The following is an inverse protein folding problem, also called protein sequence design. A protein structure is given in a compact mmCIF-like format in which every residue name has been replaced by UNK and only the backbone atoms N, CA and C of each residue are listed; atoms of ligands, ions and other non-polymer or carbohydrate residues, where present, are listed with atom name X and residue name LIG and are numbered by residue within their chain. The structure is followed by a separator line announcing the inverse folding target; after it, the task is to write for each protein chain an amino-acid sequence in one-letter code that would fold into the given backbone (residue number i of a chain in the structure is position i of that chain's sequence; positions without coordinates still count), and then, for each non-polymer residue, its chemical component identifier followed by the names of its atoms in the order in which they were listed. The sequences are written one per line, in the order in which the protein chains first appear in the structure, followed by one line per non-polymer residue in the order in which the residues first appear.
data_IF_329067307070
#
_entry.id   IF_329067307070
#
_cell.length_a   1.000
_cell.length_b   1.000
_cell.length_c   1.000
_cell.angle_alpha   90.00
_cell.angle_beta   90.00
_cell.angle_gamma   90.00
#
_symmetry.space_group_name_H-M   'P 1'
#
loop_
_entity.id
_entity.type
_entity.pdbx_description
1 polymer ?
#
# COMPACT_ATOMS: atom_id res chain seq x y z
N UNK A 1 20.23 -5.31 43.61
CA UNK A 1 19.16 -6.59 42.97
C UNK A 1 17.84 -5.97 42.37
N UNK A 2 17.54 -5.12 42.92
CA UNK A 2 16.24 -4.21 42.12
C UNK A 2 16.98 -3.89 40.24
N UNK A 3 17.90 -3.49 40.04
CA UNK A 3 18.33 -2.66 38.78
C UNK A 3 18.30 -4.15 37.62
N UNK A 4 18.45 -5.40 38.19
CA UNK A 4 18.88 -6.75 37.08
C UNK A 4 17.19 -7.07 36.66
N UNK A 5 16.57 -6.90 37.63
CA UNK A 5 15.06 -6.87 37.40
C UNK A 5 13.98 -6.03 36.63
N UNK A 6 14.70 -5.03 36.63
CA UNK A 6 14.05 -3.56 35.82
C UNK A 6 14.51 -3.98 34.06
N UNK A 7 15.57 -4.65 34.12
CA UNK A 7 16.35 -4.84 32.67
C UNK A 7 15.59 -5.83 32.31
N UNK A 8 15.50 -7.10 32.94
CA UNK A 8 14.88 -8.18 32.11
C UNK A 8 13.52 -7.93 31.95
N UNK A 9 12.65 -7.20 32.85
CA UNK A 9 11.49 -6.32 32.50
C UNK A 9 11.50 -6.39 31.59
N UNK A 10 11.92 -4.94 30.64
CA UNK A 10 12.18 -3.89 29.65
C UNK A 10 12.10 -5.04 28.80
N UNK A 11 13.51 -5.81 28.61
CA UNK A 11 13.77 -6.83 27.60
C UNK A 11 12.48 -7.67 27.05
N UNK A 12 12.05 -8.30 27.99
CA UNK A 12 11.25 -8.96 27.77
C UNK A 12 9.78 -8.18 27.35
N UNK A 13 9.34 -7.44 27.45
CA UNK A 13 8.39 -5.90 26.92
C UNK A 13 8.91 -5.68 25.51
N UNK A 14 9.87 -5.31 25.16
CA UNK A 14 10.40 -5.25 23.63
C UNK A 14 10.37 -6.26 22.89
N UNK A 15 10.69 -7.61 23.43
CA UNK A 15 10.35 -8.79 22.67
C UNK A 15 8.90 -9.58 22.36
N UNK A 16 8.07 -8.75 23.53
CA UNK A 16 7.23 -9.29 23.19
C UNK A 16 6.69 -8.19 22.12
N UNK A 17 6.62 -6.85 22.52
CA UNK A 17 6.03 -5.47 21.50
C UNK A 17 6.81 -6.57 19.55
N UNK A 18 8.08 -6.95 19.70
CA UNK A 18 9.02 -7.38 18.30
C UNK A 18 7.85 -8.33 17.86
N UNK A 19 7.44 -9.24 18.87
CA UNK A 19 6.63 -10.65 17.98
C UNK A 19 4.98 -10.14 17.81
N UNK A 20 4.62 -9.36 18.42
CA UNK A 20 3.46 -8.99 17.84
C UNK A 20 3.40 -8.18 16.81
N UNK A 21 4.61 -7.49 16.64
CA UNK A 21 4.82 -6.59 15.59
C UNK A 21 4.76 -7.73 14.16
N UNK A 22 5.90 -8.77 14.70
CA UNK A 22 5.88 -9.73 13.39
C UNK A 22 5.11 -10.76 13.18
N UNK A 23 3.71 -10.86 13.37
CA UNK A 23 2.76 -11.42 13.69
C UNK A 23 1.67 -10.54 12.60
N UNK A 24 1.54 -9.20 13.13
CA UNK A 24 0.65 -8.22 12.34
C UNK A 24 1.72 -7.98 11.16
N UNK A 25 3.03 -7.82 10.78
CA UNK A 25 3.93 -7.99 9.73
C UNK A 25 3.56 -9.11 8.76
N UNK A 26 3.58 -10.28 9.23
CA UNK A 26 3.41 -11.64 8.71
C UNK A 26 1.73 -11.63 7.71
N UNK A 27 1.13 -11.39 8.88
CA UNK A 27 -0.35 -11.65 8.55
C UNK A 27 -0.80 -9.94 7.26
N UNK A 28 -0.46 -9.20 7.27
CA UNK A 28 -0.68 -8.21 6.48
C UNK A 28 -0.03 -8.31 5.07
N UNK A 29 1.42 -9.23 5.30
CA UNK A 29 2.58 -9.43 4.25
C UNK A 29 1.80 -10.22 3.23
N UNK A 30 1.30 -10.90 4.09
CA UNK A 30 0.64 -12.38 2.80
C UNK A 30 -0.30 -11.96 2.57
N UNK A 31 -1.38 -11.08 2.68
CA UNK A 31 -2.26 -10.89 2.20
C UNK A 31 -2.42 -9.72 1.09
N UNK A 32 -1.56 -9.02 1.40
CA UNK A 32 -1.18 -7.72 0.03
C UNK A 32 -0.57 -8.54 -1.09
N UNK A 33 0.50 -9.26 -0.73
CA UNK A 33 1.03 -10.02 -1.69
C UNK A 33 -0.02 -10.64 -2.62
N UNK A 34 -0.73 -11.88 -1.83
CA UNK A 34 -2.10 -12.64 -2.39
C UNK A 34 -2.75 -11.31 -3.17
N UNK A 35 -2.99 -10.26 -2.52
CA UNK A 35 -3.74 -9.41 -3.27
C UNK A 35 -3.71 -8.64 -4.70
N UNK A 36 -2.22 -8.00 -3.96
CA UNK A 36 -1.36 -7.83 -5.83
C UNK A 36 -1.10 -8.99 -6.64
N UNK A 37 -0.78 -10.03 -6.59
CA UNK A 37 -0.62 -11.28 -7.43
C UNK A 37 -1.76 -11.78 -7.58
N UNK A 38 -3.47 -11.54 -7.66
CA UNK A 38 -4.51 -11.61 -8.26
C UNK A 38 -4.24 -10.62 -9.51
N UNK A 39 -5.41 -11.21 -10.48
CA UNK A 39 -5.35 -10.67 -12.06
C UNK A 39 -4.86 -8.98 -12.20
N UNK A 40 -5.97 -8.71 -11.07
CA UNK A 40 -6.88 -7.48 -10.99
C UNK A 40 -6.07 -6.46 -9.94
N UNK A 41 -4.78 -6.99 -9.45
CA UNK A 41 -3.77 -6.82 -8.17
C UNK A 41 -3.38 -5.44 -8.34
N UNK A 42 -3.11 -4.32 -7.30
CA UNK A 42 -2.67 -3.29 -7.13
C UNK A 42 -0.90 -3.05 -7.15
N UNK A 43 -0.44 -2.75 -7.66
CA UNK A 43 0.99 -2.94 -7.11
C UNK A 43 1.68 -2.24 -5.97
N UNK A 44 0.92 -1.28 -5.70
CA UNK A 44 0.77 -1.01 -4.35
C UNK A 44 0.88 -1.97 -3.26
N UNK A 45 -0.24 -2.65 -3.34
CA UNK A 45 -0.24 -3.63 -2.38
C UNK A 45 1.03 -4.98 -2.11
N UNK A 46 1.40 -5.02 -3.52
CA UNK A 46 2.26 -6.05 -4.09
C UNK A 46 3.53 -5.66 -3.22
N UNK A 47 4.14 -4.42 -3.56
CA UNK A 47 5.33 -3.57 -3.16
C UNK A 47 4.85 -3.92 -0.92
N UNK A 48 3.80 -3.27 -0.83
CA UNK A 48 3.25 -3.02 0.28
C UNK A 48 3.76 -4.27 1.59
N UNK A 49 2.71 -5.75 0.58
CA UNK A 49 3.35 -6.87 0.99
C UNK A 49 4.58 -7.44 1.33
N UNK A 50 5.29 -7.11 0.42
CA UNK A 50 6.88 -7.60 0.33
C UNK A 50 7.38 -6.77 1.57
N UNK A 51 7.38 -5.27 1.61
CA UNK A 51 7.53 -4.67 2.96
C UNK A 51 7.03 -4.87 4.63
N UNK A 52 5.78 -5.32 3.98
CA UNK A 52 5.58 -6.02 5.25
C UNK A 52 6.58 -7.96 5.88
N UNK A 53 6.66 -8.78 4.76
CA UNK A 53 7.21 -10.01 5.01
C UNK A 53 8.88 -9.50 5.29
N UNK A 54 9.44 -8.32 4.85
CA UNK A 54 10.62 -7.85 5.21
C UNK A 54 11.06 -7.29 6.93
N UNK A 55 9.79 -6.36 6.62
CA UNK A 55 9.82 -6.34 8.70
C UNK A 55 9.48 -7.47 9.37
N UNK A 56 8.70 -8.43 8.97
CA UNK A 56 8.51 -9.96 9.56
C UNK A 56 9.73 -10.35 9.69
N UNK A 57 10.87 -11.24 8.88
CA UNK A 57 12.24 -11.50 9.00
C UNK A 57 13.21 -10.57 9.42
N UNK A 58 13.10 -8.97 9.99
CA UNK A 58 13.61 -8.70 10.45
C UNK A 58 13.68 -8.71 11.79
N UNK A 59 12.01 -8.83 12.47
CA UNK A 59 11.41 -8.79 13.32
C UNK A 59 11.97 -10.51 14.42
N UNK A 60 11.90 -11.30 13.85
CA UNK A 60 12.45 -12.75 14.03
C UNK A 60 13.70 -13.52 13.68
N UNK A 61 14.31 -12.75 12.94
CA UNK A 61 15.66 -13.05 12.87
C UNK A 61 16.24 -13.13 14.13
N UNK A 62 17.54 -14.46 14.42
CA UNK A 62 18.24 -13.70 15.21
C UNK A 62 18.97 -12.79 15.47
N UNK A 63 19.38 -11.95 16.86
CA UNK A 63 19.21 -12.25 17.61
C UNK A 63 17.49 -11.37 17.52
N UNK A 64 16.62 -12.38 18.26
CA UNK A 64 15.35 -11.92 18.01
C UNK A 64 15.09 -10.91 18.60
N UNK A 65 13.90 -9.85 18.25
CA UNK A 65 12.80 -8.81 18.21
C UNK A 65 14.17 -7.11 17.26
N UNK A 66 14.13 -6.42 18.07
CA UNK A 66 15.02 -5.56 17.60
C UNK A 66 16.14 -5.30 18.14
N UNK A 67 17.45 -4.53 17.31
CA UNK A 67 18.56 -4.51 17.09
C UNK A 67 18.91 -3.54 18.75
N UNK A 68 19.53 -4.20 19.76
CA UNK A 68 19.64 -3.19 21.27
C UNK A 68 21.13 -3.24 21.09
N UNK A 69 21.60 -3.81 20.49
CA UNK A 69 23.48 -4.02 20.72
C UNK A 69 23.85 -3.91 19.24
N UNK A 70 24.83 -3.02 18.75
CA UNK A 70 25.36 -2.72 17.63
C UNK A 70 26.95 -2.26 17.94
N UNK A 71 27.88 -3.10 18.31
CA UNK A 71 29.13 -3.06 18.55
C UNK A 71 29.58 -3.71 17.01
N UNK A 72 30.83 -3.33 16.34
CA UNK A 72 31.40 -3.89 15.63
C UNK A 72 32.64 -4.98 16.30
N UNK A 73 33.22 -5.89 15.76
CA UNK A 73 32.71 -6.61 14.59
C UNK A 73 31.03 -6.90 14.85
N UNK A 74 30.27 -7.00 13.50
CA UNK A 74 29.34 -7.43 13.51
C UNK A 74 28.78 -8.88 13.23
N UNK A 75 28.09 -10.06 13.94
CA UNK A 75 28.14 -11.26 13.50
C UNK A 75 27.36 -11.63 12.37
N UNK A 76 27.72 -12.59 11.68
CA UNK A 76 26.88 -12.82 10.62
C UNK A 76 24.92 -12.56 11.08
N UNK A 77 24.97 -13.27 11.81
CA UNK A 77 23.19 -13.54 12.15
C UNK A 77 22.79 -11.51 12.16
N UNK A 78 23.01 -10.91 12.71
CA UNK A 78 22.80 -9.67 12.21
C UNK A 78 22.87 -8.63 11.34
N UNK A 79 24.10 -9.00 10.36
CA UNK A 79 24.21 -8.80 9.43
C UNK A 79 23.36 -9.28 8.48
N UNK A 80 22.81 -10.51 8.51
CA UNK A 80 21.53 -11.19 7.57
C UNK A 80 20.13 -10.48 8.02
N UNK A 81 19.94 -10.30 9.51
CA UNK A 81 18.87 -9.42 9.84
C UNK A 81 18.30 -8.28 9.15
N UNK A 82 19.74 -7.16 9.26
CA UNK A 82 20.01 -5.82 8.48
C UNK A 82 19.54 -6.19 7.34
N UNK A 83 19.97 -6.96 6.26
CA UNK A 83 19.13 -7.26 4.77
C UNK A 83 18.00 -6.77 5.02
N UNK A 84 17.04 -6.85 5.52
CA UNK A 84 15.74 -6.84 5.44
C UNK A 84 14.99 -5.57 6.02
N UNK A 85 15.39 -4.95 6.95
CA UNK A 85 15.39 -3.82 7.43
C UNK A 85 15.74 -3.02 6.43
N UNK A 86 17.06 -3.03 5.95
CA UNK A 86 17.80 -2.15 4.30
C UNK A 86 16.67 -2.40 3.32
N UNK A 87 16.26 -3.11 2.83
CA UNK A 87 15.40 -4.00 1.95
C UNK A 87 14.06 -3.27 2.24
N UNK A 88 13.41 -3.33 3.75
CA UNK A 88 12.09 -2.51 4.04
C UNK A 88 12.35 -1.04 3.69
N UNK A 89 13.40 -0.32 4.01
CA UNK A 89 13.50 1.04 3.49
C UNK A 89 14.00 1.29 2.25
N UNK A 90 14.28 0.74 1.37
CA UNK A 90 14.78 0.64 0.14
C UNK A 90 13.62 0.29 -0.85
N UNK A 91 12.46 -0.28 -0.16
CA UNK A 91 11.07 -0.27 -1.11
C UNK A 91 10.22 1.14 -0.86
N UNK A 92 10.22 2.11 0.39
CA UNK A 92 9.48 2.89 0.96
C UNK A 92 9.67 3.76 -0.18
N UNK A 93 10.42 4.03 -0.92
CA UNK A 93 10.30 5.17 -1.88
C UNK A 93 9.80 4.16 -2.89
N UNK A 94 9.86 3.11 -3.44
CA UNK A 94 9.06 2.40 -4.59
C UNK A 94 7.99 2.60 -4.40
N UNK A 95 7.05 2.16 -2.92
CA UNK A 95 6.29 2.11 -2.41
C UNK A 95 5.29 3.32 -2.56
N UNK A 96 6.19 5.04 -2.14
CA UNK A 96 5.42 5.44 -2.21
C UNK A 96 5.43 6.19 -3.58
N UNK A 97 5.94 5.51 -4.44
CA UNK A 97 5.85 6.39 -6.31
C UNK A 97 4.27 5.52 -6.39
N UNK A 98 4.50 3.91 -6.40
CA UNK A 98 3.26 3.61 -6.62
C UNK A 98 1.46 4.31 -5.54
N UNK A 99 1.79 4.36 -4.16
CA UNK A 99 0.70 5.11 -3.07
C UNK A 99 0.14 6.36 -4.15
N UNK A 100 0.86 7.23 -4.23
CA UNK A 100 0.99 8.27 -4.93
C UNK A 100 0.92 8.85 -6.39
N UNK A 101 1.45 8.15 -7.11
CA UNK A 101 1.46 8.40 -8.36
C UNK A 101 2.38 9.13 -8.81
N UNK A 102 3.56 9.53 -7.61
CA UNK A 102 4.49 10.74 -8.04
C UNK A 102 5.69 9.83 -8.59
N UNK A 103 6.06 9.81 -10.14
CA UNK A 103 7.21 9.31 -10.56
C UNK A 103 8.76 9.95 -11.00
N UNK A 104 9.24 10.53 -9.78
CA UNK A 104 9.94 11.35 -10.02
C UNK A 104 10.94 10.20 -9.32
N UNK A 105 11.67 8.78 -10.24
CA UNK A 105 12.65 7.79 -9.44
C UNK A 105 13.68 8.22 -9.77
N UNK A 106 14.18 9.61 -9.19
CA UNK A 106 15.58 9.94 -8.98
C UNK A 106 16.05 9.80 -7.92
N UNK A 107 14.81 9.79 -6.77
CA UNK A 107 14.88 10.16 -5.32
C UNK A 107 14.95 8.58 -5.16
N UNK A 108 14.04 7.51 -5.24
CA UNK A 108 14.40 6.03 -5.24
C UNK A 108 15.29 5.57 -5.56
N UNK A 109 15.89 5.85 -6.58
CA UNK A 109 17.01 5.25 -6.83
C UNK A 109 18.41 5.90 -6.29
N UNK A 110 19.06 6.86 -5.96
CA UNK A 110 19.12 7.54 -4.93
C UNK A 110 19.29 7.35 -3.93
N UNK A 111 18.19 7.09 -2.71
CA UNK A 111 17.94 6.38 -1.72
C UNK A 111 18.41 5.14 -1.79
N UNK A 112 17.92 4.22 -2.48
CA UNK A 112 18.64 2.70 -2.95
C UNK A 112 19.86 2.60 -2.75
N UNK A 113 20.80 3.49 -3.81
CA UNK A 113 21.76 3.29 -3.86
C UNK A 113 22.60 3.72 -2.55
N UNK A 114 22.20 4.86 -1.49
CA UNK A 114 22.71 5.08 -0.57
C UNK A 114 22.68 3.75 0.61
N UNK A 115 21.64 3.57 0.60
CA UNK A 115 21.30 2.68 1.53
C UNK A 115 22.36 1.00 1.39
N UNK A 116 22.75 0.65 -0.01
CA UNK A 116 23.02 -0.51 -0.37
C UNK A 116 24.64 0.05 0.06
N UNK A 117 25.19 1.28 0.11
CA UNK A 117 26.28 1.94 0.28
C UNK A 117 26.43 1.92 1.79
N UNK A 118 25.65 2.06 2.53
CA UNK A 118 25.32 2.05 4.14
C UNK A 118 25.79 0.20 4.41
N UNK A 119 24.82 -0.42 3.50
CA UNK A 119 25.24 -1.80 4.20
C UNK A 119 26.90 -2.37 3.86
N UNK A 120 27.25 -2.22 2.70
CA UNK A 120 28.61 -2.34 2.62
C UNK A 120 29.19 -1.85 3.44
N UNK A 121 29.64 -0.22 3.80
CA UNK A 121 30.37 -0.02 4.87
C UNK A 121 30.65 -0.81 6.21
N UNK A 122 29.24 -0.69 6.25
CA UNK A 122 28.57 -1.46 8.06
C UNK A 122 29.07 -2.83 7.77
N UNK A 123 29.45 -3.85 6.85
CA UNK A 123 29.31 -5.07 6.88
C UNK A 123 30.89 -5.04 6.55
N UNK A 124 32.09 -4.71 6.45
CA UNK A 124 33.64 -4.05 6.10
C UNK A 124 34.21 -3.45 7.69
N UNK A 125 33.53 -3.05 8.20
CA UNK A 125 33.30 -1.96 9.26
C UNK A 125 34.21 -3.18 10.33
N UNK A 126 35.33 -2.81 10.82
CA UNK A 126 36.13 -3.29 12.44
C UNK A 126 36.34 -2.36 13.27
N UNK A 127 35.91 -1.21 12.56
CA UNK A 127 36.40 -0.30 14.12
C UNK A 127 34.87 0.94 14.57
N UNK A 128 35.22 1.58 15.15
CA UNK A 128 34.07 2.45 15.79
C UNK A 128 33.19 2.93 14.39
N UNK A 129 32.12 3.01 15.11
CA UNK A 129 30.53 2.80 14.37
C UNK A 129 30.10 4.28 13.37
N UNK A 130 31.12 5.10 12.91
CA UNK A 130 31.03 6.53 12.73
C UNK A 130 29.81 6.50 11.38
N UNK A 131 30.79 5.63 10.64
CA UNK A 131 30.54 6.12 8.96
C UNK A 131 29.75 5.62 8.05
N UNK A 132 29.26 4.35 8.61
CA UNK A 132 27.79 3.84 7.93
C UNK A 132 26.65 4.50 8.30
N UNK A 133 26.86 4.75 9.92
CA UNK A 133 25.79 5.41 9.89
C UNK A 133 25.15 6.74 9.34
N UNK A 134 25.93 7.72 9.37
CA UNK A 134 25.84 8.77 8.93
C UNK A 134 25.06 8.40 7.38
N UNK A 135 25.73 7.82 6.72
CA UNK A 135 25.20 7.58 5.25
C UNK A 135 23.69 6.80 5.08
N UNK A 136 23.47 6.20 6.07
CA UNK A 136 21.93 5.20 6.16
C UNK A 136 21.63 6.65 6.93
N UNK A 137 20.91 7.37 7.68
CA UNK A 137 20.51 8.76 8.27
C UNK A 137 20.08 9.75 6.86
N UNK A 138 21.60 9.95 5.93
CA UNK A 138 21.23 10.60 4.52
C UNK A 138 19.91 10.08 3.88
N UNK A 139 20.05 8.91 3.59
CA UNK A 139 19.19 7.98 2.65
C UNK A 139 18.02 8.14 3.41
N UNK A 140 17.76 8.06 4.73
CA UNK A 140 16.24 8.05 5.62
C UNK A 140 15.54 9.32 5.48
N UNK A 141 16.13 10.28 5.82
CA UNK A 141 16.24 12.03 5.07
C UNK A 141 15.87 12.10 4.06
N UNK A 142 16.22 11.49 2.61
CA UNK A 142 15.92 11.55 1.47
C UNK A 142 14.50 10.69 1.65
N UNK A 143 14.55 10.09 2.29
CA UNK A 143 12.62 9.08 1.89
C UNK A 143 11.99 9.75 2.82
N UNK A 144 11.84 10.56 3.91
CA UNK A 144 11.36 11.57 4.26
C UNK A 144 10.59 12.82 3.79
N UNK A 145 11.93 13.25 2.84
CA UNK A 145 11.68 14.49 2.11
C UNK A 145 10.79 13.90 1.03
N UNK A 146 11.32 12.89 0.33
CA UNK A 146 10.67 12.39 -1.15
C UNK A 146 9.19 11.82 -0.45
N UNK A 147 8.80 11.69 0.60
CA UNK A 147 7.44 11.50 1.10
C UNK A 147 6.80 12.67 0.94
N UNK A 148 7.15 13.53 1.83
CA UNK A 148 6.60 14.70 1.75
C UNK A 148 6.41 15.86 0.79
N UNK A 149 7.10 16.00 -0.46
CA UNK A 149 6.92 15.91 -1.91
C UNK A 149 6.09 15.46 -2.26
N UNK A 150 5.62 13.80 -2.09
CA UNK A 150 4.94 13.23 -2.63
C UNK A 150 3.34 13.26 -2.16
N UNK A 151 3.26 13.50 -0.95
CA UNK A 151 2.23 14.27 -0.21
C UNK A 151 1.60 14.74 -0.49
N UNK A 152 2.50 16.41 -0.81
CA UNK A 152 2.00 17.62 -1.59
C UNK A 152 1.44 17.74 -2.60
N UNK A 153 1.89 16.80 -3.89
CA UNK A 153 1.41 16.46 -4.87
C UNK A 153 0.54 15.66 -5.34
N UNK A 154 0.01 14.84 -3.82
CA UNK A 154 -1.23 14.52 -3.88
C UNK A 154 -2.66 15.23 -3.26
N UNK A 155 -1.89 16.08 -2.72
CA UNK A 155 -3.13 17.35 -2.08
C UNK A 155 -3.32 17.95 -3.26
N UNK A 156 -2.55 18.48 -4.26
CA UNK A 156 -2.68 19.72 -5.62
C UNK A 156 -3.40 18.35 -6.56
N UNK A 157 -3.29 17.18 -6.49
CA UNK A 157 -4.33 16.23 -7.83
C UNK A 157 -5.63 15.80 -6.46
N UNK A 158 -6.04 16.74 -5.88
CA UNK A 158 -7.49 16.42 -4.89
C UNK A 158 -7.09 15.00 -4.25
N UNK A 159 -6.75 14.37 -3.60
CA UNK A 159 -6.70 12.84 -3.33
C UNK A 159 -6.03 12.92 -1.59
N UNK A 160 -7.07 13.95 -1.07
CA UNK A 160 -7.12 14.43 0.53
C UNK A 160 -6.83 13.46 1.06
N UNK A 161 -8.00 12.29 1.26
CA UNK A 161 -7.86 10.92 1.84
C UNK A 161 -6.31 10.32 2.03
N UNK A 162 -5.88 10.15 1.09
CA UNK A 162 -4.80 9.52 0.52
C UNK A 162 -3.86 9.85 1.30
N UNK A 163 -3.64 11.25 1.07
CA UNK A 163 -2.64 12.26 1.31
C UNK A 163 -2.27 12.49 3.09
N UNK A 164 -3.31 12.52 3.48
CA UNK A 164 -3.66 12.75 5.44
C UNK A 164 -2.94 11.06 5.79
N UNK A 165 -3.18 9.97 5.06
CA UNK A 165 -2.84 8.49 5.68
C UNK A 165 -1.14 8.71 6.05
N UNK A 166 -1.18 8.81 4.20
CA UNK A 166 0.63 8.96 4.15
C UNK A 166 1.18 9.62 4.79
N UNK A 167 0.65 11.07 4.79
CA UNK A 167 1.05 11.95 5.83
C UNK A 167 1.35 11.92 7.84
N UNK A 168 0.18 11.28 8.15
CA UNK A 168 0.23 11.00 9.27
C UNK A 168 0.99 9.87 9.84
N UNK A 169 1.79 8.82 8.47
CA UNK A 169 2.85 7.67 8.61
C UNK A 169 4.02 8.53 8.20
N UNK A 170 4.42 9.43 7.91
CA UNK A 170 5.18 10.48 7.70
C UNK A 170 6.22 11.35 8.74
N UNK A 171 4.72 11.74 9.39
CA UNK A 171 5.08 12.52 10.77
C UNK A 171 5.93 11.93 11.55
N UNK A 172 4.97 10.64 11.96
CA UNK A 172 5.03 9.48 13.21
C UNK A 172 6.83 9.48 12.78
N UNK A 173 7.33 9.01 11.45
CA UNK A 173 8.34 8.70 10.89
C UNK A 173 9.56 9.53 11.24
N UNK A 174 9.32 10.79 10.59
CA UNK A 174 10.20 12.21 10.67
C UNK A 174 10.33 12.54 12.42
N UNK A 175 9.38 12.27 13.01
CA UNK A 175 9.87 12.64 14.35
C UNK A 175 10.97 11.60 15.20
N UNK A 176 10.56 10.16 14.98
CA UNK A 176 11.30 9.51 15.46
C UNK A 176 12.90 9.34 14.85
N UNK A 177 12.83 9.63 13.70
CA UNK A 177 14.18 9.89 12.67
C UNK A 177 14.69 10.95 13.65
N UNK A 178 13.98 12.23 13.67
CA UNK A 178 14.46 13.62 14.25
C UNK A 178 15.16 12.93 15.93
N UNK A 179 14.52 12.63 16.59
CA UNK A 179 14.60 12.08 18.32
C UNK A 179 15.93 11.52 17.88
N UNK A 180 16.23 10.13 16.62
CA UNK A 180 17.38 9.80 16.85
C UNK A 180 18.56 10.41 16.33
N UNK A 181 18.27 11.21 15.44
CA UNK A 181 19.44 12.37 14.99
C UNK A 181 20.02 13.35 16.01
N UNK A 182 19.20 13.70 16.97
CA UNK A 182 19.72 14.29 18.00
C UNK A 182 20.03 13.78 19.36
N UNK A 183 19.58 12.21 19.79
CA UNK A 183 19.90 11.80 20.42
C UNK A 183 21.65 11.08 20.63
N UNK A 184 21.90 11.02 18.89
CA UNK A 184 23.43 10.79 18.62
C UNK A 184 24.19 11.97 18.69
N UNK A 185 23.70 13.30 18.36
CA UNK A 185 24.47 14.73 18.59
C UNK A 185 24.73 15.14 19.84
N UNK A 186 23.75 14.55 20.67
CA UNK A 186 23.80 14.65 22.39
C UNK A 186 24.80 13.78 22.72
N UNK A 187 25.53 13.03 22.36
CA UNK A 187 26.65 11.72 22.95
C UNK A 187 25.74 10.76 23.73
N UNK A 188 24.56 10.43 23.19
CA UNK A 188 24.06 9.43 24.30
C UNK A 188 22.71 9.80 24.98
N UNK A 189 22.67 11.47 25.55
CA UNK A 189 21.79 11.51 26.91
C UNK A 189 20.60 11.63 26.90
N UNK A 190 19.83 11.17 25.58
CA UNK A 190 18.77 10.44 25.77
C UNK A 190 18.48 9.06 26.22
N UNK A 191 19.34 8.42 25.72
CA UNK A 191 19.31 6.82 25.71
C UNK A 191 20.23 6.17 26.52
N UNK A 192 20.81 7.35 27.51
CA UNK A 192 21.11 7.28 28.91
C UNK A 192 20.29 7.18 29.71
N UNK A 193 19.19 8.07 29.49
CA UNK A 193 17.99 8.00 30.22
C UNK A 193 17.31 7.02 30.80
N UNK A 194 17.62 6.73 29.36
CA UNK A 194 16.46 5.13 29.22
C UNK A 194 16.82 3.89 28.94
N UNK A 195 18.60 4.12 29.68
CA UNK A 195 18.95 2.76 29.87
C UNK A 195 19.37 1.90 28.59
N UNK A 196 18.63 2.21 27.39
CA UNK A 196 19.30 1.51 26.31
C UNK A 196 20.55 2.23 25.66
N UNK A 197 21.34 1.42 24.66
CA UNK A 197 22.60 1.74 24.27
C UNK A 197 22.99 2.02 22.72
N UNK A 198 21.45 1.70 22.17
CA UNK A 198 21.13 1.89 20.76
C UNK A 198 19.71 2.89 20.85
N UNK A 199 19.51 3.93 19.80
CA UNK A 199 19.05 4.47 19.27
C UNK A 199 17.31 3.55 18.85
N UNK A 200 16.82 2.51 19.20
CA UNK A 200 15.88 1.69 19.35
C UNK A 200 15.14 2.32 18.48
N UNK A 201 13.69 3.30 19.30
CA UNK A 201 12.63 3.85 18.63
C UNK A 201 12.08 3.83 16.97
N UNK A 202 13.75 4.47 15.92
CA UNK A 202 13.39 4.65 14.76
C UNK A 202 12.54 3.28 14.36
N UNK A 203 13.38 1.88 14.80
CA UNK A 203 12.81 0.70 14.13
C UNK A 203 11.20 0.98 14.52
N UNK A 204 10.57 1.49 15.39
CA UNK A 204 9.46 1.53 15.48
C UNK A 204 8.29 2.19 14.19
N UNK A 205 8.79 2.73 13.47
CA UNK A 205 8.25 3.39 12.25
C UNK A 205 7.96 2.57 11.42
N UNK A 206 8.24 0.90 11.73
CA UNK A 206 8.06 0.21 10.80
C UNK A 206 7.09 -0.59 10.82
N UNK A 207 6.18 -0.88 13.04
CA UNK A 207 5.29 -0.66 13.68
C UNK A 207 4.09 0.24 12.72
N UNK A 208 4.51 1.72 13.08
CA UNK A 208 3.60 2.50 13.20
C UNK A 208 2.82 2.42 10.89
N UNK A 209 4.21 2.70 10.65
CA UNK A 209 3.56 2.74 9.01
C UNK A 209 2.91 1.39 8.65
N UNK A 210 3.15 0.16 9.34
CA UNK A 210 2.63 -1.46 8.51
C UNK A 210 0.83 -0.92 9.08
N UNK A 211 0.76 -0.42 10.34
CA UNK A 211 -0.87 -0.29 10.94
C UNK A 211 -1.27 0.63 10.07
N UNK A 212 -1.06 1.99 10.23
CA UNK A 212 -1.72 2.87 9.24
C UNK A 212 -2.01 2.55 7.86
N UNK A 213 -1.05 2.27 7.16
CA UNK A 213 -1.23 1.95 5.85
C UNK A 213 -1.86 0.77 5.72
N UNK A 214 -1.79 -0.49 6.50
CA UNK A 214 -2.67 -1.45 6.72
C UNK A 214 -4.05 -1.38 6.51
N UNK A 215 -4.31 -0.75 7.60
CA UNK A 215 -5.68 0.20 7.96
C UNK A 215 -6.24 0.68 6.63
N UNK A 216 -5.33 1.17 5.90
CA UNK A 216 -5.79 2.36 4.52
C UNK A 216 -6.25 1.55 3.49
N UNK A 217 -5.26 0.60 2.92
CA UNK A 217 -5.07 -0.20 2.26
C UNK A 217 -6.43 -1.22 1.97
N UNK A 218 -6.67 -1.75 3.15
CA UNK A 218 -8.29 -2.84 3.68
C UNK A 218 -9.58 -1.46 2.93
N UNK A 219 -9.28 -0.67 3.66
CA UNK A 219 -10.51 0.28 3.87
C UNK A 219 -10.97 0.69 2.04
N UNK A 220 -9.62 0.76 1.36
CA UNK A 220 -10.03 1.02 0.13
C UNK A 220 -10.27 -0.37 -0.68
N UNK A 221 -9.83 -1.44 -0.68
CA UNK A 221 -10.29 -2.61 -1.09
C UNK A 221 -11.58 -2.89 -1.08
N UNK A 222 -11.65 -3.01 0.63
CA UNK A 222 -12.95 -3.02 0.70
C UNK A 222 -14.49 -2.29 0.33
N UNK A 223 -14.12 -0.86 0.29
CA UNK A 223 -14.83 0.27 -0.83
C UNK A 223 -15.15 0.02 -1.98
N UNK A 224 -13.89 -0.54 -2.65
CA UNK A 224 -13.91 -0.90 -3.85
C UNK A 224 -14.87 -1.92 -4.28
N UNK A 225 -14.65 -3.10 -3.57
CA UNK A 225 -15.42 -4.37 -3.38
C UNK A 225 -16.76 -4.23 -3.76
N UNK A 226 -17.35 -3.11 -2.18
CA UNK A 226 -18.81 -2.78 -2.38
C UNK A 226 -19.33 -1.91 -3.32
N UNK A 227 -18.71 -1.37 -4.26
CA UNK A 227 -18.83 -0.46 -5.32
C UNK A 227 -19.06 -1.65 -6.57
N UNK A 228 -18.28 -2.12 -6.99
CA UNK A 228 -18.61 -2.82 -7.72
C UNK A 228 -19.47 -4.06 -8.26
N UNK A 229 -20.03 -4.82 -6.03
CA UNK A 229 -20.75 -5.83 -6.15
C UNK A 229 -21.97 -5.07 -6.37
N UNK A 230 -22.21 -3.66 -5.61
CA UNK A 230 -23.50 -2.51 -5.43
C UNK A 230 -23.66 -2.19 -7.18
N UNK A 231 -22.74 -2.54 -7.94
CA UNK A 231 -23.32 -2.11 -9.59
C UNK A 231 -23.72 -3.59 -10.51
N UNK A 232 -22.72 -4.59 -10.29
CA UNK A 232 -22.88 -5.59 -10.44
C UNK A 232 -24.58 -5.80 -10.09
N UNK A 233 -24.94 -5.79 -8.63
CA UNK A 233 -26.38 -6.11 -8.11
C UNK A 233 -27.14 -4.83 -9.19
N UNK A 234 -26.74 -3.93 -9.26
CA UNK A 234 -27.76 -2.89 -10.39
C UNK A 234 -28.04 -3.43 -11.55
N UNK A 235 -27.32 -3.74 -12.15
CA UNK A 235 -27.24 -4.23 -13.72
C UNK A 235 -28.01 -5.22 -13.78
N UNK A 236 -27.93 -6.40 -12.76
CA UNK A 236 -28.43 -7.76 -12.70
C UNK A 236 -30.05 -7.07 -12.18
N UNK A 237 -30.39 -6.26 -11.51
CA UNK A 237 -31.53 -5.97 -11.26
C UNK A 237 -32.84 -5.26 -12.39
N UNK A 238 -31.67 -4.39 -12.94
CA UNK A 238 -32.03 -3.53 -14.31
C UNK A 238 -32.40 -4.81 -15.07
N UNK A 239 -31.20 -5.78 -15.88
CA UNK A 239 -31.73 -6.85 -16.66
C UNK A 239 -32.81 -7.68 -16.51
N UNK A 240 -32.84 -7.90 -15.21
CA UNK A 240 -34.19 -9.08 -14.67
C UNK A 240 -35.63 -8.38 -14.53
N UNK A 241 -35.65 -6.74 -14.54
CA UNK A 241 -36.66 -5.90 -14.52
C UNK A 241 -36.92 -5.84 -16.43
N UNK A 242 -36.19 -5.35 -17.15
CA UNK A 242 -36.23 -4.66 -18.78
C UNK A 242 -36.71 -6.56 -19.33
N UNK A 243 -36.40 -7.50 -18.72
CA UNK A 243 -36.58 -9.59 -18.95
C UNK A 243 -38.09 -8.95 -18.99
N UNK A 244 -38.24 -8.93 -17.91
CA UNK A 244 -39.80 -9.52 -17.08
C UNK A 244 -40.60 -8.48 -17.09
N UNK A 245 -40.71 -7.28 -17.81
CA UNK A 245 -41.63 -6.21 -17.78
C UNK A 245 -42.40 -6.71 -19.02
N UNK A 246 -43.78 -6.18 -18.89
CA UNK A 246 -44.50 -6.39 -19.74
C UNK A 246 -45.03 -5.10 -20.90
N UNK A 247 -43.78 -4.16 -21.36
CA UNK A 247 -43.58 -2.87 -21.80
C UNK A 247 -42.87 -3.15 -22.74
N UNK A 248 -43.12 -2.84 -23.90
CA UNK A 248 -42.58 -2.66 -25.30
C UNK A 248 -40.95 -2.20 -25.02
N UNK A 249 -40.08 -2.31 -24.72
CA UNK A 249 -38.48 -1.49 -24.77
C UNK A 249 -38.17 -1.14 -26.35
N UNK A 250 -38.03 -0.72 -26.87
CA UNK A 250 -37.02 -0.51 -28.47
C UNK A 250 -36.44 0.82 -27.92
N UNK A 251 -34.68 0.20 -28.73
CA UNK A 251 -34.10 1.55 -28.37
C UNK A 251 -33.56 1.88 -30.14
N UNK A 252 -33.12 2.58 -30.49
CA UNK A 252 -33.51 3.15 -31.76
C UNK A 252 -31.64 3.32 -32.28
N UNK A 253 -30.93 3.11 -33.03
CA UNK A 253 -29.86 4.24 -33.56
C UNK A 253 -29.61 5.53 -33.76
N UNK A 254 -29.16 5.89 -34.07
CA UNK A 254 -29.30 7.42 -34.78
C UNK A 254 -29.84 7.83 -36.33
N UNK A 255 -29.70 6.55 -36.98
CA UNK A 255 -30.26 6.36 -38.16
C UNK A 255 -31.80 5.96 -38.27
N UNK A 256 -32.57 5.90 -36.35
CA UNK A 256 -33.70 4.89 -36.61
C UNK A 256 -34.00 3.44 -36.93
N UNK A 257 -32.88 2.54 -36.66
CA UNK A 257 -32.83 1.11 -36.85
C UNK A 257 -32.43 0.83 -35.40
N UNK A 258 -33.44 -0.35 -35.46
CA UNK A 258 -33.76 -0.92 -33.89
C UNK A 258 -32.12 -1.85 -33.42
N UNK A 259 -31.25 -1.12 -32.42
CA UNK A 259 -30.45 -1.10 -31.87
C UNK A 259 -30.28 -2.30 -30.54
N UNK A 260 -31.87 -2.19 -29.78
CA UNK A 260 -31.90 -3.05 -28.75
C UNK A 260 -33.55 -2.74 -28.75
N UNK A 261 -34.32 -4.47 -28.32
CA UNK A 261 -35.44 -4.57 -28.02
C UNK A 261 -35.63 -5.68 -27.08
N UNK A 262 -36.48 -5.24 -26.04
CA UNK A 262 -36.48 -6.15 -24.31
C UNK A 262 -37.61 -7.42 -25.27
N UNK A 263 -37.23 -8.57 -24.23
CA UNK A 263 -38.24 -10.23 -25.00
C UNK A 263 -39.45 -10.03 -25.08
N UNK A 264 -40.36 -8.89 -24.03
CA UNK A 264 -42.12 -8.77 -24.73
C UNK A 264 -42.02 -8.09 -25.83
N UNK A 265 -41.17 -6.97 -26.16
CA UNK A 265 -41.23 -6.52 -27.41
C UNK A 265 -41.08 -7.48 -28.64
N UNK A 266 -39.60 -8.02 -28.25
CA UNK A 266 -39.66 -9.39 -29.40
C UNK A 266 -40.62 -10.21 -29.44
N UNK A 267 -41.26 -10.37 -28.33
CA UNK A 267 -42.47 -11.33 -28.20
C UNK A 267 -43.85 -10.98 -28.83
N UNK A 268 -44.17 -9.97 -29.13
CA UNK A 268 -45.42 -8.97 -29.41
C UNK A 268 -45.42 -8.51 -30.62
N UNK A 269 -43.85 -8.19 -31.31
CA UNK A 269 -43.89 -7.16 -32.77
C UNK A 269 -43.36 -8.20 -33.79
N UNK A 270 -43.41 -9.76 -33.69
CA UNK A 270 -42.86 -10.14 -34.70
C UNK A 270 -42.65 -11.84 -34.37
N UNK A 271 -42.65 -12.54 -33.41
CA UNK A 271 -42.84 -13.93 -33.27
C UNK A 271 -41.35 -14.32 -33.08
N UNK A 272 -40.82 -14.29 -31.94
CA UNK A 272 -40.01 -15.45 -31.85
C UNK A 272 -38.42 -15.08 -32.23
N UNK A 273 -38.20 -14.00 -32.90
CA UNK A 273 -36.48 -14.14 -33.91
C UNK A 273 -36.35 -12.44 -33.54
N UNK A 274 -36.03 -11.89 -32.51
CA UNK A 274 -35.17 -10.60 -32.22
C UNK A 274 -34.52 -10.64 -32.95
N UNK A 275 -33.42 -11.36 -33.63
CA UNK A 275 -32.13 -11.45 -34.54
C UNK A 275 -32.92 -10.90 -36.31
N UNK A 276 -34.36 -11.12 -36.24
CA UNK A 276 -34.78 -10.49 -37.28
C UNK A 276 -34.84 -8.77 -37.01
N UNK A 277 -35.23 -8.26 -36.24
CA UNK A 277 -35.10 -7.07 -36.08
C UNK A 277 -34.49 -6.20 -35.63
N UNK A 278 -33.71 -7.11 -34.98
CA UNK A 278 -32.24 -5.79 -34.76
C UNK A 278 -31.40 -5.23 -35.95
N UNK A 279 -31.18 -4.07 -36.31
CA UNK A 279 -30.62 -3.40 -37.57
C UNK A 279 -31.88 -2.94 -38.44
N UNK A 280 -32.84 -3.41 -38.38
CA UNK A 280 -34.13 -2.54 -39.08
C UNK A 280 -34.39 -1.29 -39.49
N UNK A 281 -34.65 -0.62 -40.23
CA UNK A 281 -35.46 0.97 -39.84
C UNK A 281 -36.90 0.60 -39.42
N UNK A 282 -37.30 0.41 -37.77
CA UNK A 282 -38.36 0.86 -37.38
C UNK A 282 -39.39 1.79 -37.62
N UNK A 283 -39.35 3.00 -38.42
CA UNK A 283 -40.34 3.30 -38.84
C UNK A 283 -41.04 2.59 -40.44
N UNK A 284 -39.76 2.20 -41.14
CA UNK A 284 -40.29 1.31 -42.47
C UNK A 284 -41.18 -0.23 -42.09
N UNK A 285 -40.71 -0.43 -41.12
CA UNK A 285 -40.78 -1.97 -40.41
C UNK A 285 -42.08 -1.95 -39.91
N UNK A 286 -42.57 -0.92 -39.16
CA UNK A 286 -43.92 -0.71 -38.27
C UNK A 286 -44.50 0.71 -38.88
N UNK A 287 -44.61 1.29 -39.97
CA UNK A 287 -45.36 2.04 -40.40
C UNK A 287 -46.78 1.55 -40.36
N UNK A 288 -47.96 2.71 -39.97
CA UNK A 288 -49.63 1.90 -39.65
C UNK A 288 -49.51 2.34 -41.28
N UNK A 289 -50.60 2.23 -42.03
CA UNK A 289 -50.87 2.64 -43.31
C UNK A 289 -51.82 3.57 -43.24
N UNK A 290 -51.18 4.82 -43.63
CA UNK A 290 -51.81 6.28 -43.38
C UNK A 290 -51.03 7.22 -43.14
N UNK A 291 -49.87 7.03 -42.58
CA UNK A 291 -48.97 8.04 -42.13
C UNK A 291 -47.90 7.60 -43.07
N UNK A 292 -47.24 6.77 -43.97
CA UNK A 292 -46.32 7.29 -44.82
C UNK A 292 -47.23 8.11 -46.08
N UNK A 293 -46.54 9.66 -45.27
CA UNK A 293 -47.16 10.72 -46.31
C UNK A 293 -46.65 10.63 -48.15
N UNK A 294 -47.30 11.16 -49.02
CA UNK A 294 -46.76 11.16 -50.45
C UNK A 294 -45.56 11.16 -51.06
#
# INVERSE_FOLDING_TARGET
MQTLTETELMDTLYLSIAYITAGIALLSGIINVLAGLYSHGERTDLVFGIMCLCGFFFLVLPPGGFVMTDKAPYPVELQVKRIFIWLYYALLPVFIEYYTGYKKRVFTYLTQFFLLWSYYVMATTHGDRTDWYWLSRIALITVLLYGLIAVRDQFRRAQRKEAKWLLAALLIYGILLGLSVVNEGSRYTLTSRLGVNVFFPLHLNLVAFIVIIGIRLRVNTQEKYHLEKSLRWRDMRWNMLVQNMHLLIIELDRNGNISYLNPYAAKKLGGQYEKQLLGKPWFETFAMPGEAGP
#
